data_IF_921310582163
#
_entry.id   IF_921310582163
#
_cell.length_a   1.000
_cell.length_b   1.000
_cell.length_c   1.000
_cell.angle_alpha   90.00
_cell.angle_beta   90.00
_cell.angle_gamma   90.00
#
_symmetry.space_group_name_H-M   'P 1'
#
loop_
_entity.id
_entity.type
_entity.pdbx_description
1 polymer ?
#
# COMPACT_ATOMS: atom_id res chain seq x y z
N UNK A 1 10.06 9.74 -20.67
CA UNK A 1 8.52 9.49 -19.80
C UNK A 1 8.87 10.95 -18.28
N UNK A 2 7.63 12.04 -18.07
CA UNK A 2 7.98 12.22 -16.84
C UNK A 2 7.46 11.21 -15.96
N UNK A 3 7.25 10.88 -14.78
CA UNK A 3 6.81 10.12 -13.86
C UNK A 3 5.96 10.63 -13.21
N UNK A 4 4.32 10.98 -13.39
CA UNK A 4 3.63 11.69 -12.59
C UNK A 4 3.25 11.50 -11.74
N UNK A 5 3.51 10.15 -11.08
CA UNK A 5 3.41 9.42 -9.98
C UNK A 5 4.50 9.77 -8.62
N UNK A 6 6.07 10.34 -9.12
CA UNK A 6 7.01 10.35 -8.03
C UNK A 6 6.91 11.63 -7.82
N UNK A 7 6.69 12.71 -7.49
CA UNK A 7 6.34 13.96 -7.22
C UNK A 7 5.26 14.05 -6.18
N UNK A 8 4.28 13.06 -6.14
CA UNK A 8 3.18 13.19 -4.98
C UNK A 8 3.37 12.42 -3.68
N UNK A 9 4.85 11.55 -4.06
CA UNK A 9 5.09 10.94 -3.08
C UNK A 9 5.78 11.46 -1.95
N UNK A 10 6.51 12.68 -1.67
CA UNK A 10 7.54 13.47 -1.19
C UNK A 10 6.64 14.14 0.20
N UNK A 11 5.22 13.28 0.45
CA UNK A 11 4.96 13.73 1.62
C UNK A 11 5.26 13.24 2.94
N UNK A 12 6.00 13.91 3.77
CA UNK A 12 6.68 13.47 4.69
C UNK A 12 6.05 12.97 5.95
N UNK A 13 4.90 12.00 5.68
CA UNK A 13 3.85 12.16 6.67
C UNK A 13 5.10 10.19 7.11
N UNK A 14 5.09 9.96 8.44
CA UNK A 14 5.45 8.62 9.03
C UNK A 14 4.49 7.76 9.09
N UNK A 15 4.36 6.81 7.99
CA UNK A 15 3.40 5.70 7.74
C UNK A 15 3.02 5.42 9.17
N UNK A 16 1.89 5.48 10.00
CA UNK A 16 1.71 5.33 11.22
C UNK A 16 0.93 3.98 11.11
N UNK A 17 1.54 3.04 11.21
CA UNK A 17 1.32 1.54 11.35
C UNK A 17 0.83 1.82 13.01
N UNK A 18 1.36 2.46 13.70
CA UNK A 18 0.84 2.21 15.00
C UNK A 18 -0.96 2.20 14.93
N UNK A 19 -1.10 3.06 14.40
CA UNK A 19 -2.98 3.46 13.61
C UNK A 19 -3.33 2.11 13.69
N UNK A 20 -3.19 1.93 11.84
CA UNK A 20 -3.61 0.79 11.48
C UNK A 20 -3.73 -0.15 12.22
N UNK A 21 -2.60 -0.63 12.99
CA UNK A 21 -2.91 -1.91 14.07
C UNK A 21 -3.38 -1.69 15.19
N UNK A 22 -4.26 -0.01 15.67
CA UNK A 22 -4.87 0.48 16.36
C UNK A 22 -4.59 -0.28 18.13
N UNK A 23 -3.11 -0.61 18.09
CA UNK A 23 -2.65 -1.72 19.60
C UNK A 23 -3.23 -2.93 19.39
N UNK A 24 -3.62 -3.64 18.32
CA UNK A 24 -3.59 -5.06 18.59
C UNK A 24 -2.11 -5.77 18.25
N UNK A 25 -2.53 -6.69 18.89
CA UNK A 25 -1.59 -7.76 18.57
C UNK A 25 -1.87 -9.12 17.57
N UNK A 26 -1.13 -9.31 16.68
CA UNK A 26 -1.13 -10.33 15.80
C UNK A 26 -0.48 -11.40 16.17
N UNK A 27 -0.63 -12.92 15.81
CA UNK A 27 0.16 -14.06 15.43
C UNK A 27 0.96 -14.41 14.31
N UNK A 28 1.68 -15.15 13.94
CA UNK A 28 2.25 -15.33 12.98
C UNK A 28 1.42 -16.32 12.10
N UNK A 29 1.00 -16.11 10.93
CA UNK A 29 -0.14 -16.23 9.87
C UNK A 29 -1.22 -15.55 10.38
N UNK A 30 -1.73 -14.60 11.19
CA UNK A 30 -2.95 -13.62 11.55
C UNK A 30 -3.08 -13.13 10.60
N UNK A 31 -3.92 -12.84 9.60
CA UNK A 31 -4.80 -12.06 8.67
C UNK A 31 -5.25 -11.16 9.02
N UNK A 32 -5.45 -9.66 9.43
CA UNK A 32 -5.98 -8.17 9.31
C UNK A 32 -6.47 -7.80 8.00
N UNK A 33 -8.24 -7.80 8.24
CA UNK A 33 -8.89 -7.30 6.69
C UNK A 33 -9.07 -5.54 7.36
N UNK A 34 -8.30 -5.00 6.57
CA UNK A 34 -8.58 -3.29 7.02
C UNK A 34 -10.00 -2.91 6.63
N UNK A 35 -10.88 -2.47 7.68
CA UNK A 35 -12.21 -1.80 7.66
C UNK A 35 -12.21 -0.08 7.45
N UNK A 36 -13.09 0.19 6.69
CA UNK A 36 -13.39 2.12 7.14
C UNK A 36 -12.44 2.64 7.33
N UNK A 37 -12.20 3.10 7.97
CA UNK A 37 -11.19 4.21 8.63
C UNK A 37 -9.75 3.58 8.44
N UNK A 38 -9.67 2.83 8.87
CA UNK A 38 -8.00 1.89 8.17
C UNK A 38 -7.82 2.25 7.34
N UNK A 39 -8.90 1.56 6.39
CA UNK A 39 -8.59 1.61 5.00
C UNK A 39 -8.38 2.99 4.44
N UNK A 40 -8.73 4.08 5.11
CA UNK A 40 -9.11 5.75 4.47
C UNK A 40 -7.40 6.16 5.07
N UNK A 41 -6.88 5.39 5.88
CA UNK A 41 -5.76 6.19 7.03
C UNK A 41 -4.85 5.12 6.09
N UNK A 42 -4.78 4.71 5.47
CA UNK A 42 -4.04 3.29 4.65
C UNK A 42 -4.11 4.14 3.41
N UNK A 43 -5.09 4.59 2.23
CA UNK A 43 -4.70 5.09 1.07
C UNK A 43 -4.38 6.62 1.61
N UNK A 44 -4.27 7.73 2.57
CA UNK A 44 -4.07 8.71 2.74
C UNK A 44 -2.42 8.57 2.54
N UNK A 45 -1.61 7.95 3.15
CA UNK A 45 -0.56 7.48 3.29
C UNK A 45 0.15 6.85 1.63
N UNK A 46 -0.97 6.37 0.87
CA UNK A 46 -0.68 5.84 -0.39
C UNK A 46 -0.81 6.36 -1.35
N UNK A 47 -1.71 6.87 -1.49
CA UNK A 47 -2.83 7.05 -2.84
C UNK A 47 -2.81 8.64 -2.98
N UNK A 48 -3.28 8.97 -4.71
CA UNK A 48 -3.36 9.95 -4.62
C UNK A 48 -4.98 10.22 -4.03
N UNK A 49 -5.57 11.73 -3.79
CA UNK A 49 -6.75 11.79 -3.08
C UNK A 49 -7.87 11.44 -4.06
N UNK A 50 -7.83 10.89 -5.52
CA UNK A 50 -8.95 10.62 -6.09
C UNK A 50 -9.56 9.26 -6.11
N UNK A 51 -8.63 8.37 -5.13
CA UNK A 51 -8.93 6.92 -5.16
C UNK A 51 -9.64 6.45 -4.13
N UNK A 52 -10.41 5.20 -4.17
CA UNK A 52 -11.14 4.61 -3.59
C UNK A 52 -10.47 3.30 -2.76
N UNK A 53 -10.36 3.35 -1.84
CA UNK A 53 -9.92 1.61 -1.47
C UNK A 53 -11.08 0.84 -1.43
N UNK A 54 -10.79 -0.65 -1.83
CA UNK A 54 -11.97 -1.93 -1.69
C UNK A 54 -11.84 -2.65 -0.49
N UNK A 55 -10.16 -2.72 -0.89
CA UNK A 55 -9.52 -4.09 -0.04
C UNK A 55 -8.27 -3.73 0.47
N UNK A 56 -7.81 -3.73 1.94
CA UNK A 56 -6.21 -4.42 2.18
C UNK A 56 -6.28 -5.38 2.89
N UNK A 57 -5.28 -6.15 2.80
CA UNK A 57 -5.71 -7.08 3.61
C UNK A 57 -3.52 -7.19 4.04
N UNK A 58 -4.03 -7.43 5.39
CA UNK A 58 -2.17 -7.54 6.31
C UNK A 58 -2.32 -8.94 7.02
N UNK A 59 -1.26 -9.55 6.24
CA UNK A 59 -1.25 -10.80 7.34
C UNK A 59 0.25 -10.89 7.89
N UNK A 60 0.64 -11.07 9.01
CA UNK A 60 1.93 -11.25 9.37
C UNK A 60 2.65 -12.63 9.53
N UNK A 61 3.80 -12.47 8.30
CA UNK A 61 4.13 -13.63 7.85
C UNK A 61 5.61 -14.26 8.33
N UNK A 62 6.11 -13.54 9.12
CA UNK A 62 7.41 -13.96 9.63
C UNK A 62 7.68 -12.56 10.96
N UNK A 63 8.02 -12.75 12.11
CA UNK A 63 8.84 -12.08 12.76
C UNK A 63 10.20 -13.06 12.91
N UNK A 64 11.27 -11.69 12.62
CA UNK A 64 12.82 -11.90 12.74
C UNK A 64 14.05 -11.25 13.42
N UNK A 65 14.45 -11.83 13.68
CA UNK A 65 16.05 -10.76 14.44
C UNK A 65 16.56 -10.19 13.15
N UNK A 66 17.18 -9.13 13.22
CA UNK A 66 18.03 -8.33 12.60
C UNK A 66 19.30 -8.14 13.26
N UNK A 67 20.48 -7.21 13.42
CA UNK A 67 21.15 -6.96 13.75
C UNK A 67 21.05 -5.86 14.68
N UNK A 68 19.45 -4.78 13.97
CA UNK A 68 19.24 -4.00 14.93
C UNK A 68 17.95 -4.02 15.54
N UNK A 69 17.83 -5.62 16.08
CA UNK A 69 16.56 -5.80 16.84
C UNK A 69 15.45 -6.02 15.96
N UNK A 70 14.30 -6.97 16.64
CA UNK A 70 13.06 -8.00 16.25
C UNK A 70 12.47 -7.12 14.84
N UNK A 71 12.19 -8.16 14.27
CA UNK A 71 11.69 -7.39 12.91
C UNK A 71 10.40 -8.12 12.63
N UNK A 72 8.76 -7.52 12.72
CA UNK A 72 8.01 -8.27 11.85
C UNK A 72 7.68 -8.10 10.22
N UNK A 73 7.66 -9.35 9.61
CA UNK A 73 7.45 -9.00 8.16
C UNK A 73 5.88 -9.05 7.55
N UNK A 74 5.21 -8.17 7.69
CA UNK A 74 3.59 -8.13 7.16
C UNK A 74 3.67 -8.51 5.57
N UNK A 75 2.86 -9.41 4.96
CA UNK A 75 2.13 -9.28 3.56
C UNK A 75 1.34 -8.62 3.54
N UNK A 76 1.15 -7.83 2.12
CA UNK A 76 -0.14 -6.75 1.85
C UNK A 76 -0.54 -7.16 0.97
N UNK A 77 -1.60 -7.28 0.79
CA UNK A 77 -2.68 -6.94 0.04
C UNK A 77 -3.83 -6.25 -0.60
N UNK A 78 -3.90 -5.13 -1.69
CA UNK A 78 -4.74 -4.13 -1.42
C UNK A 78 -5.16 -4.27 -2.80
N UNK A 79 -6.65 -3.75 -2.95
CA UNK A 79 -7.29 -3.29 -3.93
C UNK A 79 -7.90 -1.82 -3.98
N UNK A 80 -7.31 -0.97 -5.27
CA UNK A 80 -8.22 0.42 -5.28
C UNK A 80 -9.03 0.51 -6.67
N UNK A 81 -9.64 1.58 -6.55
CA UNK A 81 -10.52 1.84 -7.98
C UNK A 81 -10.09 3.22 -7.77
N UNK A 82 -10.11 3.76 -9.08
CA UNK A 82 -9.88 5.27 -9.79
C UNK A 82 -11.35 5.33 -10.64
N UNK A 83 -11.77 6.23 -10.24
CA UNK A 83 -12.81 6.81 -11.36
C UNK A 83 -12.50 8.11 -11.99
N UNK A 84 -12.69 8.02 -13.11
CA UNK A 84 -12.16 9.87 -14.02
C UNK A 84 -13.19 9.52 -15.23
N UNK A 85 -13.46 10.50 -15.23
CA UNK A 85 -15.15 10.83 -16.24
C UNK A 85 -14.77 10.08 -17.49
N UNK A 86 -14.23 9.75 -17.88
CA UNK A 86 -14.44 8.50 -18.90
C UNK A 86 -13.66 7.21 -18.78
N UNK A 87 -13.33 6.98 -17.46
CA UNK A 87 -12.40 5.38 -17.43
C UNK A 87 -12.78 5.13 -15.84
N UNK A 88 -12.61 4.02 -15.67
CA UNK A 88 -12.95 3.21 -14.69
C UNK A 88 -11.49 2.38 -14.33
N UNK A 89 -10.61 2.54 -13.17
CA UNK A 89 -9.80 1.87 -13.28
C UNK A 89 -8.95 0.65 -11.99
N UNK A 90 -8.82 0.09 -11.91
CA UNK A 90 -8.52 -1.21 -10.80
C UNK A 90 -6.93 -1.16 -10.42
N UNK A 91 -6.90 -1.21 -9.31
CA UNK A 91 -5.21 -1.30 -8.83
C UNK A 91 -5.18 -2.47 -7.94
N UNK A 92 -4.32 -3.23 -8.62
CA UNK A 92 -4.64 -3.98 -7.31
C UNK A 92 -2.70 -4.67 -7.11
N UNK A 93 -2.52 -4.44 -5.97
CA UNK A 93 -1.14 -4.28 -5.26
C UNK A 93 -0.71 -5.49 -4.11
N UNK A 94 0.43 -5.98 -4.50
CA UNK A 94 0.57 -7.25 -3.32
C UNK A 94 2.44 -6.54 -3.01
N UNK A 95 2.52 -7.19 -1.92
CA UNK A 95 3.95 -7.07 -1.28
C UNK A 95 4.06 -6.72 -0.01
N UNK A 96 5.05 -6.88 0.41
CA UNK A 96 5.72 -6.40 1.78
C UNK A 96 6.09 -5.25 2.51
N UNK A 97 5.90 -5.21 3.52
CA UNK A 97 5.98 -4.42 4.55
C UNK A 97 7.22 -5.15 5.91
N UNK A 98 7.88 -4.57 5.86
CA UNK A 98 9.05 -4.82 7.40
C UNK A 98 9.44 -3.91 8.38
N UNK A 99 8.68 -4.04 9.46
CA UNK A 99 8.90 -3.10 10.74
C UNK A 99 9.32 -3.73 11.64
N UNK A 100 10.14 -2.62 12.33
CA UNK A 100 10.76 -3.02 14.00
C UNK A 100 9.09 -3.15 14.69
N UNK A 101 9.59 -4.10 15.68
CA UNK A 101 8.87 -4.47 16.76
C UNK A 101 8.46 -3.36 18.06
N UNK A 102 9.59 -2.74 18.08
CA UNK A 102 9.81 -1.93 19.59
C UNK A 102 9.32 -0.74 19.17
N UNK A 103 9.32 -0.19 17.66
CA UNK A 103 8.91 1.03 17.56
C UNK A 103 8.31 1.33 16.25
N UNK A 104 7.48 -0.18 15.73
CA UNK A 104 6.83 0.01 14.90
C UNK A 104 7.17 0.97 13.58
N UNK A 105 8.73 1.00 13.57
CA UNK A 105 8.90 1.79 12.27
C UNK A 105 9.39 1.59 11.45
N UNK A 106 9.02 1.91 10.04
CA UNK A 106 9.08 1.19 8.71
C UNK A 106 10.94 1.27 8.60
N UNK A 107 11.09 -0.32 8.46
CA UNK A 107 12.48 -0.75 7.85
C UNK A 107 12.34 -0.92 6.25
N UNK A 108 11.48 -1.09 5.67
CA UNK A 108 11.32 -1.83 4.08
C UNK A 108 9.92 -2.32 3.86
N UNK A 109 9.74 -1.59 2.43
CA UNK A 109 8.78 -1.79 2.11
C UNK A 109 8.75 -1.73 0.26
N UNK A 110 8.26 -3.31 -0.12
CA UNK A 110 7.90 -3.96 -1.50
C UNK A 110 6.61 -3.87 -1.84
N UNK A 111 6.19 -3.02 -2.35
CA UNK A 111 4.56 -3.30 -3.37
C UNK A 111 4.95 -3.47 -4.80
N UNK A 112 4.31 -4.01 -5.46
CA UNK A 112 3.70 -4.11 -6.89
C UNK A 112 2.70 -4.81 -7.34
N UNK A 113 2.43 -4.06 -8.34
CA UNK A 113 1.21 -4.33 -8.82
C UNK A 113 0.75 -4.28 -10.32
N UNK A 114 -0.67 -4.86 -10.81
CA UNK A 114 -1.28 -3.97 -12.39
C UNK A 114 -2.31 -3.05 -11.94
N UNK A 115 -2.59 -2.69 -13.40
CA UNK A 115 -3.19 -1.31 -13.25
C UNK A 115 -3.98 -2.09 -14.24
N UNK A 116 -5.40 -1.79 -14.84
CA UNK A 116 -6.34 -2.53 -15.45
C UNK A 116 -7.73 -1.40 -15.54
N UNK A 117 -7.75 -0.85 -16.28
CA UNK A 117 -8.05 0.24 -16.66
C UNK A 117 -9.23 0.15 -17.85
N UNK A 118 -10.74 0.33 -18.10
CA UNK A 118 -11.36 0.20 -19.00
C UNK A 118 -12.61 1.33 -19.10
N UNK A 119 -12.98 1.88 -20.39
CA UNK A 119 -13.76 3.10 -20.63
C UNK A 119 -14.22 3.28 -21.63
N UNK A 120 -14.86 4.33 -22.09
CA UNK A 120 -15.45 4.81 -23.74
C UNK A 120 -15.31 6.62 -23.53
N UNK A 121 -14.89 7.11 -24.49
CA UNK A 121 -14.57 8.86 -24.53
C UNK A 121 -14.67 8.75 -25.98
N UNK A 122 -15.55 9.79 -26.52
CA UNK A 122 -16.19 9.97 -27.55
C UNK A 122 -16.40 9.18 -28.71
N UNK A 123 -17.27 7.67 -27.99
CA UNK A 123 -18.11 6.61 -28.72
C UNK A 123 -16.38 5.81 -29.10
N UNK A 124 -15.88 5.98 -28.87
CA UNK A 124 -14.30 4.98 -28.72
C UNK A 124 -14.00 4.32 -27.49
N UNK A 125 -14.20 2.56 -27.56
CA UNK A 125 -13.54 2.04 -26.11
C UNK A 125 -12.23 2.41 -26.16
N UNK A 126 -11.64 2.46 -24.99
CA UNK A 126 -10.40 3.27 -24.36
C UNK A 126 -9.94 2.08 -23.35
N UNK A 127 -8.76 1.09 -23.11
CA UNK A 127 -8.23 0.70 -22.16
C UNK A 127 -6.98 1.01 -21.81
N UNK A 128 -6.55 0.99 -20.81
CA UNK A 128 -5.09 0.76 -19.92
C UNK A 128 -4.90 -0.33 -19.25
N UNK A 129 -3.56 -0.51 -19.69
CA UNK A 129 -2.86 -1.58 -19.31
C UNK A 129 -1.78 -1.39 -18.16
N UNK A 130 -1.02 -1.65 -17.28
CA UNK A 130 0.75 -1.28 -16.89
C UNK A 130 0.58 -2.05 -15.40
N UNK A 131 1.75 -1.94 -15.35
CA UNK A 131 2.39 -2.71 -13.57
C UNK A 131 3.03 -0.97 -13.40
N UNK A 132 3.03 -1.36 -11.72
CA UNK A 132 3.57 -0.43 -11.08
C UNK A 132 4.19 -1.60 -9.90
N UNK A 133 5.39 -0.28 -9.68
CA UNK A 133 6.42 -0.88 -8.42
C UNK A 133 6.99 0.08 -7.76
N UNK A 134 6.90 -0.22 -6.22
CA UNK A 134 7.54 0.66 -5.34
C UNK A 134 8.08 -0.09 -4.18
N UNK A 135 9.39 0.44 -3.90
CA UNK A 135 10.37 0.21 -3.15
C UNK A 135 10.51 1.62 -2.39
N UNK A 136 10.38 1.45 -0.92
CA UNK A 136 11.20 1.80 -0.01
C UNK A 136 11.92 1.24 1.07
N UNK A 137 12.70 2.20 1.34
CA UNK A 137 13.58 1.32 2.37
C UNK A 137 14.41 2.51 3.17
N UNK A 138 14.47 2.17 4.78
CA UNK A 138 14.95 3.17 5.07
C UNK A 138 16.29 2.82 6.09
N UNK A 139 17.49 3.77 5.59
CA UNK A 139 18.59 3.28 5.98
C UNK A 139 18.73 3.99 7.50
N UNK A 140 18.73 3.48 8.40
CA UNK A 140 19.52 4.05 9.81
C UNK A 140 20.77 4.64 9.84
N UNK A 141 21.31 5.78 10.12
CA UNK A 141 23.05 6.11 10.03
C UNK A 141 22.89 6.42 11.62
#
# INVERSE_FOLDING_TARGET
>A
AKSFLSDKFDAHEKMRIDEILGGRTMSVGETLSLDGEDMKDFVTSFAAADMEVQTVTLTLNAVSETDRGEVAVLGITSTFTQTSPFMEMEITMDGTISIFTESLWLQKMELSGNILGAGSHAGSSVSAEGTVSMMRAETYE
#
